data_IF_011592255517
#
_entry.id   IF_011592255517
#
_cell.length_a   1.000
_cell.length_b   1.000
_cell.length_c   1.000
_cell.angle_alpha   90.00
_cell.angle_beta   90.00
_cell.angle_gamma   90.00
#
_symmetry.space_group_name_H-M   'P 1'
#
loop_
_entity.id
_entity.type
_entity.pdbx_description
1 polymer ?
#
# COMPACT_ATOMS: atom_id res chain seq x y z
N UNK A 1 8.36 -27.21 -0.66
CA UNK A 1 8.85 -27.08 1.00
C UNK A 1 7.38 -28.49 1.48
N UNK A 2 8.58 -28.73 2.71
CA UNK A 2 7.88 -30.30 2.97
C UNK A 2 6.58 -29.82 4.00
N UNK A 3 5.48 -30.43 3.75
CA UNK A 3 4.53 -30.01 4.70
C UNK A 3 4.31 -30.03 6.02
N UNK A 4 4.95 -30.84 6.66
CA UNK A 4 5.20 -31.11 7.88
C UNK A 4 5.60 -29.50 8.27
N UNK A 5 6.74 -29.00 8.09
CA UNK A 5 7.06 -27.97 8.55
C UNK A 5 5.92 -26.66 7.84
N UNK A 6 5.49 -26.55 6.83
CA UNK A 6 4.61 -25.65 6.27
C UNK A 6 3.40 -25.34 7.64
N UNK A 7 3.00 -26.81 7.58
CA UNK A 7 1.88 -26.98 8.68
C UNK A 7 2.31 -26.39 9.88
N UNK A 8 3.65 -26.77 10.63
CA UNK A 8 4.43 -26.08 11.90
C UNK A 8 4.08 -25.02 11.86
N UNK A 9 4.64 -24.01 10.40
CA UNK A 9 4.98 -22.86 10.99
C UNK A 9 3.24 -22.06 10.67
N UNK A 10 2.21 -22.44 10.15
CA UNK A 10 0.61 -21.97 10.08
C UNK A 10 0.65 -22.11 11.17
N UNK A 11 0.35 -23.28 12.23
CA UNK A 11 0.01 -23.21 13.73
C UNK A 11 0.99 -22.66 14.09
N UNK A 12 2.39 -22.29 14.25
CA UNK A 12 3.46 -20.92 15.19
C UNK A 12 2.40 -19.77 14.90
N UNK A 13 2.15 -19.26 13.41
CA UNK A 13 1.64 -18.21 13.55
C UNK A 13 0.07 -18.34 14.19
N UNK A 14 -1.11 -19.38 13.75
CA UNK A 14 -2.14 -18.83 14.57
C UNK A 14 -1.86 -19.26 15.76
N UNK A 15 -1.18 -19.92 16.33
CA UNK A 15 -0.72 -19.59 18.09
C UNK A 15 -0.49 -18.01 18.56
N UNK A 16 0.05 -16.94 17.72
CA UNK A 16 0.09 -15.84 18.33
C UNK A 16 -0.47 -14.83 19.16
N UNK A 17 -2.41 -15.96 18.60
CA UNK A 17 -2.93 -14.45 18.62
C UNK A 17 -2.94 -15.12 21.10
N UNK A 18 -3.01 -13.86 21.31
CA UNK A 18 -3.15 -13.78 23.12
C UNK A 18 -3.95 -12.97 23.06
N UNK A 19 -5.42 -13.26 23.33
CA UNK A 19 -6.39 -12.47 23.37
C UNK A 19 -6.66 -11.13 22.23
N UNK A 20 -6.33 -9.97 22.93
CA UNK A 20 -6.11 -8.46 21.48
C UNK A 20 -5.10 -7.86 21.17
N UNK A 21 -4.12 -9.22 21.43
CA UNK A 21 -2.76 -8.88 21.42
C UNK A 21 -1.98 -9.91 20.40
N UNK A 22 -1.10 -9.95 19.35
CA UNK A 22 -0.49 -10.41 18.70
C UNK A 22 0.90 -10.83 19.06
N UNK A 23 1.57 -12.20 19.93
CA UNK A 23 3.21 -11.55 20.52
C UNK A 23 3.83 -12.06 18.59
N UNK A 24 4.84 -11.39 19.06
CA UNK A 24 5.90 -11.89 18.01
C UNK A 24 6.10 -13.23 17.57
N UNK A 25 6.25 -13.86 16.54
CA UNK A 25 6.17 -15.39 16.11
C UNK A 25 7.66 -15.49 15.96
N UNK A 26 8.33 -16.42 16.48
CA UNK A 26 9.82 -17.17 16.10
C UNK A 26 9.79 -17.92 14.77
N UNK A 27 9.89 -17.39 13.89
CA UNK A 27 10.56 -17.91 12.68
C UNK A 27 11.56 -17.95 12.16
N UNK A 28 12.15 -19.26 11.41
CA UNK A 28 14.01 -19.10 11.39
C UNK A 28 13.98 -18.36 10.37
N UNK A 29 15.18 -18.09 9.53
CA UNK A 29 15.51 -16.96 9.03
C UNK A 29 15.61 -18.17 7.70
N UNK A 30 15.52 -19.56 7.39
CA UNK A 30 15.30 -20.63 6.77
C UNK A 30 14.14 -20.71 6.10
N UNK A 31 13.52 -20.61 7.23
CA UNK A 31 11.82 -20.92 7.09
C UNK A 31 11.13 -19.94 6.20
N UNK A 32 11.49 -18.70 6.25
CA UNK A 32 10.89 -17.73 5.72
C UNK A 32 11.77 -17.51 4.23
N UNK A 33 12.99 -18.01 3.90
CA UNK A 33 13.24 -18.02 2.72
C UNK A 33 12.59 -19.45 1.35
N UNK A 34 12.37 -20.05 2.37
CA UNK A 34 11.47 -21.55 2.03
C UNK A 34 10.04 -21.05 1.33
N UNK A 35 9.40 -20.59 2.55
CA UNK A 35 8.33 -19.55 2.22
C UNK A 35 7.99 -18.74 0.99
N UNK A 36 9.10 -17.98 0.66
CA UNK A 36 9.80 -17.03 -0.30
C UNK A 36 9.73 -17.96 -1.74
N UNK A 37 11.08 -18.61 -1.59
CA UNK A 37 11.01 -19.29 -2.43
C UNK A 37 10.11 -20.14 -3.54
N UNK A 38 9.00 -21.09 -2.34
CA UNK A 38 7.75 -21.96 -2.90
C UNK A 38 6.60 -21.15 -3.41
N UNK A 39 6.98 -20.02 -2.50
CA UNK A 39 5.71 -19.03 -3.53
C UNK A 39 5.89 -18.64 -4.59
N UNK A 40 7.21 -18.16 -4.58
CA UNK A 40 7.24 -17.36 -6.06
C UNK A 40 7.59 -18.57 -7.00
N UNK A 41 7.51 -20.06 -6.85
CA UNK A 41 7.48 -21.13 -7.94
C UNK A 41 5.75 -20.93 -8.12
N UNK A 42 5.40 -20.79 -7.06
CA UNK A 42 3.85 -21.52 -7.50
C UNK A 42 3.44 -19.57 -8.10
N UNK A 43 3.64 -18.39 -8.00
CA UNK A 43 3.14 -17.33 -8.47
C UNK A 43 3.61 -17.24 -9.94
N UNK A 44 4.77 -17.44 -10.10
CA UNK A 44 5.35 -17.78 -11.70
C UNK A 44 4.76 -18.75 -12.61
N UNK A 45 4.20 -19.84 -12.21
CA UNK A 45 3.28 -21.00 -12.79
C UNK A 45 2.03 -20.54 -12.85
N UNK A 46 1.64 -19.75 -12.00
CA UNK A 46 -0.10 -18.95 -12.32
C UNK A 46 0.26 -17.63 -13.35
N UNK A 47 -1.23 -17.77 -14.04
CA UNK A 47 -0.89 -15.98 -14.82
C UNK A 47 -0.93 -15.14 -14.07
N UNK A 48 -0.56 -13.89 -14.73
CA UNK A 48 -0.10 -12.40 -14.36
C UNK A 48 -1.90 -11.67 -13.93
N UNK A 49 -2.34 -12.48 -14.72
CA UNK A 49 -3.84 -11.98 -14.16
C UNK A 49 -4.74 -13.03 -13.72
N UNK A 50 -4.99 -13.57 -12.93
CA UNK A 50 -5.49 -14.42 -12.42
C UNK A 50 -7.31 -14.63 -12.62
N UNK A 51 -7.27 -16.03 -13.50
CA UNK A 51 -8.71 -16.11 -13.45
C UNK A 51 -9.38 -17.10 -12.67
N UNK A 52 -10.51 -16.77 -11.91
CA UNK A 52 -11.11 -16.70 -10.78
C UNK A 52 -12.73 -17.20 -10.59
N UNK A 53 -13.24 -18.50 -10.36
CA UNK A 53 -14.61 -18.21 -9.84
C UNK A 53 -14.90 -18.03 -8.51
N UNK A 54 -16.16 -17.64 -8.44
CA UNK A 54 -16.59 -17.48 -6.87
C UNK A 54 -17.44 -19.23 -6.47
N UNK A 55 -17.28 -19.64 -5.38
CA UNK A 55 -17.61 -18.10 -4.16
C UNK A 55 -16.11 -17.90 -3.54
N UNK A 56 -15.57 -16.56 -3.44
CA UNK A 56 -14.88 -16.19 -2.88
C UNK A 56 -14.98 -14.46 -2.34
N UNK A 57 -13.85 -14.75 -1.06
CA UNK A 57 -13.70 -13.84 -0.04
C UNK A 57 -12.83 -12.86 -1.01
N UNK A 58 -12.77 -11.24 -0.52
CA UNK A 58 -12.11 -10.48 -1.23
C UNK A 58 -11.51 -9.66 0.03
N UNK A 59 -10.39 -9.23 -0.04
CA UNK A 59 -9.81 -8.64 0.89
C UNK A 59 -8.65 -7.15 0.44
N UNK A 60 -8.91 -6.09 0.99
CA UNK A 60 -7.94 -4.74 0.68
C UNK A 60 -6.99 -4.93 1.38
N UNK A 61 -5.88 -3.94 2.03
CA UNK A 61 -4.85 -3.18 2.29
C UNK A 61 -4.93 -4.49 3.80
N UNK A 62 -3.59 -4.71 4.36
CA UNK A 62 -3.44 -5.41 5.86
C UNK A 62 -2.64 -4.73 6.48
N UNK A 63 -1.16 -4.24 5.65
CA UNK A 63 -0.26 -3.17 6.05
C UNK A 63 0.48 -3.62 7.28
N UNK A 64 0.52 -4.79 8.06
CA UNK A 64 1.19 -5.78 8.82
C UNK A 64 0.22 -6.05 10.16
N UNK A 65 -0.95 -5.12 10.10
CA UNK A 65 -2.18 -5.11 10.90
C UNK A 65 -2.45 -6.72 11.77
N UNK A 66 -1.01 -7.91 11.81
CA UNK A 66 -1.09 -9.27 11.57
C UNK A 66 -2.63 -9.48 12.61
N UNK A 67 -2.65 -8.51 13.65
CA UNK A 67 -4.08 -9.11 14.80
C UNK A 67 -5.22 -9.27 13.99
N UNK A 68 -5.71 -8.19 13.12
CA UNK A 68 -6.48 -7.42 12.35
C UNK A 68 -6.45 -8.91 11.22
N UNK A 69 -5.65 -9.29 10.67
CA UNK A 69 -5.45 -10.33 9.80
C UNK A 69 -6.00 -11.29 10.33
N UNK A 70 -5.73 -11.46 11.49
CA UNK A 70 -6.81 -12.96 12.37
C UNK A 70 -7.97 -13.14 12.70
N UNK A 71 -8.72 -11.75 13.20
CA UNK A 71 -9.59 -11.14 13.11
C UNK A 71 -10.51 -11.40 12.15
N UNK A 72 -9.91 -11.30 11.03
CA UNK A 72 -10.51 -11.18 9.40
C UNK A 72 -10.93 -12.57 8.93
N UNK A 73 -9.55 -13.43 9.63
CA UNK A 73 -9.88 -14.99 9.47
C UNK A 73 -11.21 -15.76 10.27
N UNK A 74 -11.25 -15.13 11.31
CA UNK A 74 -12.14 -15.88 12.31
C UNK A 74 -13.26 -15.18 11.66
N UNK A 75 -13.65 -14.10 10.91
CA UNK A 75 -15.14 -13.73 11.27
C UNK A 75 -15.68 -14.31 9.78
N UNK A 76 -14.29 -14.14 8.49
CA UNK A 76 -14.68 -15.07 7.37
C UNK A 76 -14.60 -16.17 7.02
N UNK A 77 -14.13 -17.05 7.99
CA UNK A 77 -13.76 -18.46 7.88
C UNK A 77 -12.07 -18.26 7.27
N UNK A 78 -11.45 -19.25 8.25
CA UNK A 78 -10.01 -19.78 8.27
C UNK A 78 -10.02 -20.60 7.02
N UNK A 79 -9.11 -20.68 5.78
CA UNK A 79 -8.63 -21.22 4.93
C UNK A 79 -8.42 -22.99 5.13
N UNK A 80 -9.13 -23.62 4.57
CA UNK A 80 -10.15 -23.97 3.04
C UNK A 80 -10.98 -23.60 3.31
N UNK A 81 -11.88 -23.12 4.50
CA UNK A 81 -13.31 -22.90 4.87
C UNK A 81 -14.28 -21.91 3.69
N UNK A 82 -12.94 -20.86 3.56
CA UNK A 82 -13.51 -19.90 2.81
C UNK A 82 -12.14 -19.64 1.57
N UNK A 83 -12.71 -19.73 0.18
CA UNK A 83 -11.57 -19.21 -0.82
C UNK A 83 -11.56 -17.30 -0.46
N UNK A 84 -10.21 -17.10 -0.87
CA UNK A 84 -9.32 -15.72 -0.64
C UNK A 84 -8.73 -15.39 -1.96
N UNK A 85 -9.23 -13.87 -2.52
CA UNK A 85 -8.33 -12.85 -2.98
C UNK A 85 -8.01 -11.82 -1.50
N UNK A 86 -6.68 -11.68 -2.05
CA UNK A 86 -5.87 -10.36 -1.03
C UNK A 86 -5.85 -9.74 -2.62
N UNK A 87 -6.10 -8.15 -2.41
CA UNK A 87 -5.60 -7.34 -3.46
C UNK A 87 -4.64 -6.57 -3.29
N UNK A 88 -3.62 -6.64 -2.24
CA UNK A 88 -1.90 -5.98 -2.12
C UNK A 88 -1.56 -5.15 -0.57
N UNK A 89 -0.52 -4.99 -0.50
CA UNK A 89 -0.34 -3.72 0.91
C UNK A 89 -0.55 -4.54 2.19
N UNK A 90 0.49 -5.79 2.10
CA UNK A 90 0.52 -6.44 3.16
C UNK A 90 1.69 -6.36 3.83
N UNK A 91 2.66 -5.21 3.69
CA UNK A 91 3.85 -5.09 4.45
C UNK A 91 3.85 -3.02 5.13
N UNK A 92 4.44 -3.05 5.69
CA UNK A 92 5.00 -1.72 6.13
C UNK A 92 3.85 -1.14 6.98
N UNK A 93 3.94 0.37 7.40
CA UNK A 93 3.30 0.75 8.48
C UNK A 93 2.96 0.21 9.62
N UNK A 94 2.39 -0.43 9.24
CA UNK A 94 1.98 -1.81 10.96
C UNK A 94 3.25 -2.31 11.41
N UNK A 95 2.80 -3.20 12.72
CA UNK A 95 4.01 -3.17 13.27
C UNK A 95 4.23 -4.57 13.25
N UNK A 96 4.25 -6.04 12.61
CA UNK A 96 4.27 -7.12 12.15
C UNK A 96 3.89 -7.95 11.03
N UNK A 97 4.74 -6.86 9.93
CA UNK A 97 4.81 -7.13 8.86
C UNK A 97 5.15 -8.81 8.37
N UNK A 98 6.18 -9.23 9.19
CA UNK A 98 6.87 -10.51 8.81
C UNK A 98 5.95 -11.47 9.12
N UNK A 99 4.80 -11.31 10.14
CA UNK A 99 4.31 -12.06 10.40
C UNK A 99 3.28 -12.47 9.67
N UNK A 100 2.86 -11.04 9.11
CA UNK A 100 1.14 -10.65 8.06
C UNK A 100 1.91 -11.16 6.98
N UNK A 101 2.95 -11.09 6.31
CA UNK A 101 3.06 -11.60 5.10
C UNK A 101 3.41 -13.18 4.98
N UNK A 102 4.16 -13.43 5.81
CA UNK A 102 4.48 -15.22 6.15
C UNK A 102 3.36 -16.11 6.41
N UNK A 103 2.11 -15.43 6.85
CA UNK A 103 0.91 -16.15 7.06
C UNK A 103 0.19 -16.53 5.95
N UNK A 104 0.38 -15.52 5.09
CA UNK A 104 -0.30 -15.27 3.60
C UNK A 104 0.23 -16.37 2.53
N UNK A 105 1.51 -15.93 2.49
CA UNK A 105 2.40 -17.12 1.85
C UNK A 105 2.43 -18.16 2.08
N UNK A 106 2.24 -18.75 3.75
CA UNK A 106 1.90 -20.19 4.04
C UNK A 106 0.79 -20.55 3.43
N UNK A 107 -0.41 -19.84 3.96
CA UNK A 107 -1.62 -20.50 3.04
C UNK A 107 -1.33 -20.29 1.16
N UNK A 108 -0.90 -19.19 0.94
CA UNK A 108 -0.73 -19.49 -0.96
C UNK A 108 -0.27 -20.64 -0.96
N UNK A 109 1.16 -21.52 -0.07
CA UNK A 109 1.60 -22.51 -0.45
C UNK A 109 0.39 -24.09 -0.04
N UNK A 110 -0.10 -23.86 0.74
CA UNK A 110 -0.76 -24.89 1.30
C UNK A 110 -1.77 -25.02 0.52
N UNK A 111 -2.82 -23.73 0.24
CA UNK A 111 -3.88 -23.89 -0.98
C UNK A 111 -3.73 -23.07 -1.81
N UNK A 112 -2.64 -23.50 -2.96
CA UNK A 112 -2.44 -22.70 -4.10
C UNK A 112 -3.81 -22.66 -4.89
N UNK A 113 -5.11 -22.87 -4.46
CA UNK A 113 -6.06 -23.31 -5.96
C UNK A 113 -6.84 -22.71 -5.43
N UNK A 114 -7.33 -22.21 -3.94
CA UNK A 114 -8.11 -21.65 -3.25
C UNK A 114 -7.92 -20.14 -2.38
N UNK A 115 -6.36 -19.63 -2.58
CA UNK A 115 -6.01 -18.51 -1.86
C UNK A 115 -5.33 -17.71 -2.96
N UNK A 116 -5.08 -16.59 -2.92
CA UNK A 116 -5.11 -16.03 -4.25
C UNK A 116 -4.24 -14.55 -3.63
N UNK A 117 -3.45 -13.79 -3.67
CA UNK A 117 -2.41 -12.85 -3.40
C UNK A 117 -2.28 -11.91 -4.79
N UNK A 118 -2.48 -11.09 -4.53
CA UNK A 118 -2.46 -9.88 -5.94
C UNK A 118 -0.85 -8.85 -5.37
N UNK A 119 -0.04 -8.34 -6.48
CA UNK A 119 0.41 -7.41 -5.95
C UNK A 119 -0.24 -6.21 -5.38
N UNK A 120 0.61 -5.58 -4.41
CA UNK A 120 0.40 -4.04 -3.91
C UNK A 120 1.26 -3.51 -4.52
N UNK A 121 1.17 -1.77 -4.08
CA UNK A 121 2.38 -0.45 -4.50
C UNK A 121 3.73 -0.60 -3.21
N UNK A 122 2.95 -1.44 -1.99
CA UNK A 122 3.83 -1.58 -1.10
C UNK A 122 4.68 -3.22 -1.45
N UNK A 123 4.49 -3.92 -2.13
CA UNK A 123 5.23 -4.91 -2.48
C UNK A 123 6.02 -4.73 -3.90
N UNK A 124 6.97 -3.68 -3.11
CA UNK A 124 8.44 -3.10 -4.14
C UNK A 124 9.18 -2.29 -3.35
N UNK A 125 10.35 -2.48 -3.74
CA UNK A 125 11.40 -2.26 -3.14
C UNK A 125 11.86 -1.19 -2.40
N UNK A 126 11.31 0.04 -3.58
CA UNK A 126 11.71 1.75 -3.55
C UNK A 126 10.77 2.00 -2.26
N UNK A 127 9.32 1.69 -2.01
CA UNK A 127 8.47 1.45 -1.29
C UNK A 127 8.97 1.19 0.55
N UNK A 128 8.63 0.10 0.43
CA UNK A 128 8.91 -0.90 1.22
C UNK A 128 10.45 -0.44 2.22
N UNK A 129 11.40 -0.08 1.47
CA UNK A 129 12.47 0.18 1.66
C UNK A 129 12.50 1.67 2.92
N UNK A 130 11.37 2.09 2.95
CA UNK A 130 11.07 3.85 3.32
C UNK A 130 9.92 3.62 4.44
N UNK A 131 8.80 2.81 4.14
CA UNK A 131 7.77 2.68 5.11
C UNK A 131 7.65 1.56 6.65
N UNK A 132 8.81 0.78 6.25
CA UNK A 132 8.81 0.10 7.33
C UNK A 132 9.36 -1.52 7.23
N UNK A 133 9.06 -2.10 6.52
CA UNK A 133 9.53 -3.43 5.97
C UNK A 133 10.96 -3.83 5.97
N UNK A 134 11.58 -2.74 5.14
CA UNK A 134 13.13 -3.41 5.56
C UNK A 134 13.89 -3.17 6.63
N UNK A 135 12.77 -2.11 7.59
CA UNK A 135 13.68 -2.16 8.87
C UNK A 135 13.04 -2.88 9.83
N UNK A 136 11.93 -3.41 9.53
CA UNK A 136 11.24 -4.46 10.36
C UNK A 136 12.11 -6.09 10.07
N UNK A 137 12.59 -6.19 8.65
CA UNK A 137 13.73 -7.14 8.37
C UNK A 137 15.08 -7.10 8.98
N UNK A 138 15.52 -5.81 8.68
CA UNK A 138 17.03 -5.74 9.61
C UNK A 138 17.07 -6.16 10.86
N UNK A 139 16.02 -5.43 11.30
CA UNK A 139 16.20 -5.50 12.91
C UNK A 139 15.71 -6.53 13.60
N UNK A 140 14.93 -7.70 12.51
CA UNK A 140 15.02 -9.22 13.46
C UNK A 140 15.47 -10.61 12.87
N UNK A 141 15.79 -9.96 11.71
CA UNK A 141 16.45 -11.02 10.77
C UNK A 141 17.92 -10.27 10.18
N UNK A 142 18.26 -9.95 9.17
CA UNK A 142 19.20 -9.49 8.24
C UNK A 142 18.53 -8.44 7.13
N UNK A 143 19.53 -8.06 6.05
CA UNK A 143 19.03 -7.55 4.94
C UNK A 143 18.55 -8.22 4.08
N UNK A 144 19.61 -9.48 3.98
CA UNK A 144 19.07 -10.67 3.06
C UNK A 144 17.66 -11.15 3.09
N UNK A 145 17.03 -10.95 4.21
CA UNK A 145 15.71 -11.55 4.55
C UNK A 145 14.65 -10.49 3.43
N UNK A 146 14.94 -9.56 3.76
CA UNK A 146 14.08 -8.61 2.98
C UNK A 146 14.14 -8.33 1.29
N UNK A 147 15.62 -8.98 0.86
CA UNK A 147 15.75 -9.01 -0.35
C UNK A 147 15.49 -10.29 -0.54
N UNK A 148 15.36 -11.29 -0.32
CA UNK A 148 14.27 -12.58 -0.28
C UNK A 148 12.88 -11.68 -0.48
N UNK A 149 12.09 -11.39 0.10
CA UNK A 149 11.06 -11.17 0.15
C UNK A 149 10.90 -10.29 -1.48
N UNK A 150 11.55 -9.39 -1.55
CA UNK A 150 11.24 -8.27 -2.79
C UNK A 150 11.61 -9.36 -4.10
N UNK A 151 12.50 -10.37 -3.84
CA UNK A 151 12.37 -11.49 -5.20
C UNK A 151 11.28 -12.06 -5.40
N UNK A 152 10.79 -12.24 -4.21
CA UNK A 152 8.99 -13.40 -4.16
C UNK A 152 7.73 -11.93 -4.41
N UNK A 153 8.00 -10.77 -4.16
CA UNK A 153 7.44 -9.49 -4.20
C UNK A 153 7.10 -9.42 -5.91
N UNK A 154 8.09 -9.25 -6.58
CA UNK A 154 8.78 -9.43 -8.10
C UNK A 154 7.57 -10.46 -8.86
N UNK A 155 7.66 -11.67 -8.14
CA UNK A 155 6.27 -12.85 -8.98
C UNK A 155 4.83 -12.73 -9.03
N UNK A 156 4.40 -11.81 -7.35
CA UNK A 156 3.10 -11.83 -7.96
C UNK A 156 2.17 -11.15 -8.99
N UNK A 157 1.26 -11.95 -9.16
CA UNK A 157 0.23 -11.49 -10.04
C UNK A 157 -0.27 -10.04 -10.02
N UNK A 158 -0.88 -9.22 -10.73
CA UNK A 158 -0.97 -7.98 -10.79
C UNK A 158 -2.55 -7.50 -10.81
N UNK A 159 -3.69 -8.59 -11.10
CA UNK A 159 -4.97 -8.54 -11.27
C UNK A 159 -5.37 -10.12 -11.04
N UNK A 160 -7.07 -9.86 -10.90
CA UNK A 160 -7.70 -11.12 -11.23
C UNK A 160 -9.12 -10.62 -12.13
N UNK A 161 -9.54 -11.99 -12.18
CA UNK A 161 -11.25 -11.87 -13.35
C UNK A 161 -11.76 -12.66 -12.67
N UNK A 162 -12.50 -12.61 -11.71
CA UNK A 162 -13.41 -13.44 -11.58
C UNK A 162 -14.56 -13.28 -12.44
N UNK A 163 -14.62 -14.70 -12.64
CA UNK A 163 -16.13 -15.26 -13.39
C UNK A 163 -16.55 -14.45 -14.81
N UNK A 164 -15.33 -13.89 -15.34
CA UNK A 164 -15.41 -12.60 -16.41
C UNK A 164 -15.95 -11.66 -16.04
N UNK A 165 -16.82 -11.05 -14.96
CA UNK A 165 -17.30 -10.36 -14.74
C UNK A 165 -16.95 -8.92 -13.59
N UNK A 166 -16.34 -9.37 -12.46
CA UNK A 166 -15.51 -8.74 -11.32
C UNK A 166 -13.89 -8.50 -11.82
N UNK A 167 -13.41 -7.43 -12.16
CA UNK A 167 -11.83 -7.23 -12.47
C UNK A 167 -11.59 -6.61 -11.00
N UNK A 168 -10.15 -7.70 -10.67
CA UNK A 168 -9.68 -6.64 -9.55
C UNK A 168 -8.40 -6.61 -9.51
N UNK A 169 -7.79 -5.14 -9.05
CA UNK A 169 -6.28 -4.77 -8.88
C UNK A 169 -5.97 -3.98 -7.20
N UNK A 170 -5.13 -3.42 -7.44
CA UNK A 170 -4.72 -2.69 -6.32
C UNK A 170 -5.33 -1.60 -6.05
N UNK A 171 -4.34 -1.06 -7.33
CA UNK A 171 -4.63 0.76 -7.90
C UNK A 171 -5.70 0.72 -8.59
N UNK A 172 -5.56 0.96 -9.82
CA UNK A 172 -7.28 1.11 -10.80
C UNK A 172 -6.59 0.85 -12.40
N UNK A 173 -7.52 1.48 -13.07
CA UNK A 173 -7.66 1.93 -14.11
C UNK A 173 -6.31 2.54 -15.36
N UNK A 174 -5.52 2.01 -16.10
CA UNK A 174 -4.81 2.78 -16.79
C UNK A 174 -5.41 3.73 -18.38
N UNK A 175 -4.29 4.59 -19.08
CA UNK A 175 -4.93 4.81 -19.62
C UNK A 175 -4.06 4.31 -21.08
N UNK A 176 -3.22 3.37 -20.70
CA UNK A 176 -2.70 2.59 -21.80
C UNK A 176 -3.50 1.04 -21.78
N UNK A 177 -4.10 1.09 -20.26
CA UNK A 177 -4.71 -0.81 -20.40
C UNK A 177 -6.01 -0.77 -21.91
N UNK A 178 -5.76 -1.48 -23.02
CA UNK A 178 -6.74 -1.22 -23.71
C UNK A 178 -7.64 -2.48 -23.99
N UNK A 179 -6.37 -3.56 -23.73
CA UNK A 179 -7.05 -5.34 -23.69
C UNK A 179 -6.53 -5.99 -22.37
N UNK A 180 -7.21 -7.01 -21.84
CA UNK A 180 -6.65 -7.93 -20.62
C UNK A 180 -5.51 -8.26 -20.46
N UNK A 181 -5.25 -9.13 -22.07
CA UNK A 181 -3.99 -9.71 -22.31
C UNK A 181 -2.80 -8.40 -22.47
N UNK A 182 -2.78 -7.18 -22.26
CA UNK A 182 -1.98 -6.46 -21.65
C UNK A 182 -1.32 -7.17 -20.46
N UNK A 183 -2.05 -7.22 -19.41
CA UNK A 183 -2.10 -7.50 -18.06
C UNK A 183 -1.37 -8.95 -18.04
N UNK A 184 -1.81 -9.85 -19.40
CA UNK A 184 -1.24 -11.16 -19.08
C UNK A 184 -0.06 -11.58 -19.89
N UNK A 185 0.71 -9.82 -20.56
CA UNK A 185 2.00 -10.15 -20.63
C UNK A 185 2.46 -9.37 -20.11
N UNK A 186 2.32 -8.97 -19.15
CA UNK A 186 3.54 -8.32 -18.41
C UNK A 186 4.40 -9.63 -17.75
N UNK A 187 5.80 -9.22 -17.93
CA UNK A 187 6.44 -10.60 -17.85
C UNK A 187 6.67 -10.35 -16.27
N UNK A 188 7.32 -11.70 -15.82
CA UNK A 188 7.87 -11.63 -14.28
C UNK A 188 8.85 -12.23 -14.16
N UNK A 189 9.99 -12.33 -13.33
CA UNK A 189 9.69 -11.00 -12.28
C UNK A 189 10.12 -9.80 -12.89
N UNK A 190 9.62 -8.87 -12.22
CA UNK A 190 9.49 -7.59 -12.63
C UNK A 190 9.51 -6.32 -11.41
N UNK A 191 10.12 -4.94 -11.30
CA UNK A 191 10.05 -4.12 -10.42
C UNK A 191 9.25 -3.43 -10.44
N UNK A 192 7.98 -2.69 -10.39
CA UNK A 192 7.08 -1.65 -10.37
C UNK A 192 8.01 -0.27 -10.82
N UNK A 193 7.67 0.09 -11.83
CA UNK A 193 8.30 1.09 -12.75
C UNK A 193 7.97 2.37 -12.36
N UNK A 194 8.11 3.15 -12.34
CA UNK A 194 7.97 4.84 -12.20
C UNK A 194 6.41 5.35 -12.86
N UNK A 195 6.20 4.73 -13.87
CA UNK A 195 4.80 4.91 -15.11
C UNK A 195 4.67 3.72 -15.77
N UNK A 196 3.54 3.92 -16.29
CA UNK A 196 3.18 3.04 -17.42
C UNK A 196 2.43 1.90 -16.63
N UNK A 197 1.16 0.85 -17.74
CA UNK A 197 0.65 0.18 -17.13
C UNK A 197 0.74 -0.54 -15.68
N UNK A 198 2.01 -1.41 -15.24
CA UNK A 198 2.25 -1.89 -14.26
C UNK A 198 2.02 -0.71 -12.98
N UNK A 199 2.60 0.59 -13.42
CA UNK A 199 2.34 1.24 -12.27
C UNK A 199 0.82 1.72 -11.90
N UNK A 200 0.20 2.30 -12.89
CA UNK A 200 -1.29 2.37 -12.99
C UNK A 200 -2.35 1.45 -12.74
N UNK A 201 -1.86 -0.25 -12.61
CA UNK A 201 -2.65 -0.83 -12.07
C UNK A 201 -2.41 -1.09 -10.36
N UNK A 202 -1.51 -0.39 -9.65
CA UNK A 202 -1.01 -0.81 -8.70
C UNK A 202 -0.76 1.28 -7.83
N UNK A 203 -1.20 2.22 -8.50
CA UNK A 203 -1.03 3.07 -8.16
C UNK A 203 -2.46 4.36 -8.55
N UNK A 204 -2.72 3.86 -9.56
CA UNK A 204 -4.32 5.10 -9.92
C UNK A 204 -5.42 4.65 -8.81
N UNK A 205 -6.28 5.83 -8.84
CA UNK A 205 -7.23 6.03 -8.10
C UNK A 205 -8.45 6.83 -8.65
N UNK A 206 -9.69 6.18 -8.42
CA UNK A 206 -10.92 6.93 -8.60
C UNK A 206 -10.94 8.36 -8.00
N UNK A 207 -11.49 9.86 -9.35
CA UNK A 207 -12.10 10.65 -8.54
C UNK A 207 -13.56 11.35 -9.00
N UNK A 208 -14.00 11.79 -8.27
CA UNK A 208 -15.49 12.42 -8.48
C UNK A 208 -15.29 13.39 -8.80
N UNK A 209 -14.63 14.37 -8.93
CA UNK A 209 -14.37 15.73 -9.11
C UNK A 209 -13.65 16.15 -10.58
N UNK A 210 -13.72 14.69 -11.32
CA UNK A 210 -13.01 14.88 -12.75
C UNK A 210 -13.84 14.08 -13.33
N UNK A 211 -13.61 14.81 -15.18
CA UNK A 211 -13.99 13.49 -16.24
C UNK A 211 -12.86 13.28 -16.74
N UNK A 212 -12.71 11.80 -17.19
CA UNK A 212 -11.58 11.21 -17.69
C UNK A 212 -10.21 11.05 -16.79
N UNK A 213 -9.14 11.41 -17.32
CA UNK A 213 -7.71 11.26 -16.83
C UNK A 213 -7.52 12.68 -16.04
N UNK A 214 -6.91 12.52 -14.41
CA UNK A 214 -6.18 13.56 -13.70
C UNK A 214 -5.00 13.42 -13.47
N UNK A 215 -4.40 14.42 -12.83
CA UNK A 215 -2.93 14.11 -12.30
C UNK A 215 -3.59 13.61 -10.84
N UNK A 216 -2.40 12.78 -9.82
CA UNK A 216 -2.54 12.07 -8.89
C UNK A 216 -1.79 12.89 -7.71
N UNK A 217 -2.41 13.26 -6.71
CA UNK A 217 -2.15 13.78 -5.86
C UNK A 217 -0.85 13.20 -5.36
N UNK A 218 -0.81 11.93 -5.47
CA UNK A 218 0.45 11.19 -4.90
C UNK A 218 1.74 11.15 -5.38
N UNK A 219 1.57 12.25 -6.83
CA UNK A 219 3.10 12.28 -7.74
C UNK A 219 3.33 11.06 -8.83
N UNK A 220 2.57 10.15 -8.37
CA UNK A 220 2.90 8.87 -9.20
C UNK A 220 1.27 8.42 -9.94
N UNK A 221 1.31 8.13 -11.47
CA UNK A 221 -0.13 7.45 -11.67
C UNK A 221 -1.06 8.63 -12.17
N UNK A 222 -2.33 8.13 -12.35
CA UNK A 222 -3.23 9.00 -12.85
C UNK A 222 -4.14 8.77 -11.65
N UNK A 223 -5.25 9.50 -11.71
CA UNK A 223 -6.96 9.89 -11.12
C UNK A 223 -7.65 9.47 -12.61
N UNK A 224 -8.69 8.95 -11.81
CA UNK A 224 -9.56 8.29 -13.59
C UNK A 224 -11.09 8.78 -12.78
N UNK A 225 -11.59 9.37 -13.56
CA UNK A 225 -13.13 9.27 -13.21
C UNK A 225 -14.35 8.54 -13.60
N UNK A 226 -15.30 8.89 -13.62
CA UNK A 226 -16.81 7.73 -13.33
C UNK A 226 -16.98 7.38 -14.83
N UNK A 227 -16.67 8.26 -15.69
CA UNK A 227 -16.57 8.12 -17.06
C UNK A 227 -15.67 7.03 -17.92
N UNK A 228 -14.96 7.04 -16.76
CA UNK A 228 -13.72 5.82 -17.51
C UNK A 228 -13.83 4.34 -16.68
N UNK A 229 -14.06 4.72 -15.38
CA UNK A 229 -15.47 3.11 -14.98
C UNK A 229 -16.08 2.74 -16.19
N UNK A 230 -17.11 3.64 -16.61
CA UNK A 230 -18.14 2.97 -17.57
C UNK A 230 -17.87 2.40 -18.90
N UNK A 231 -17.10 2.89 -19.26
CA UNK A 231 -16.62 2.87 -20.65
C UNK A 231 -15.58 1.36 -20.78
N UNK A 232 -14.57 1.71 -19.44
CA UNK A 232 -13.73 0.31 -19.51
C UNK A 232 -14.83 -0.99 -19.27
N UNK A 233 -15.79 -0.66 -18.10
CA UNK A 233 -16.28 -2.08 -18.22
C UNK A 233 -17.45 -2.22 -19.22
N UNK A 234 -17.90 -0.91 -19.95
CA UNK A 234 -18.92 -1.65 -21.02
C UNK A 234 -17.77 -2.27 -22.35
N UNK A 235 -16.66 -1.93 -22.44
CA UNK A 235 -15.64 -2.66 -23.82
C UNK A 235 -15.42 -3.70 -23.41
N UNK A 236 -15.49 -4.17 -22.09
CA UNK A 236 -14.66 -5.60 -21.84
C UNK A 236 -16.11 -6.45 -21.36
N UNK A 237 -17.16 -5.85 -21.28
CA UNK A 237 -18.57 -6.87 -20.79
C UNK A 237 -18.38 -7.64 -19.42
N UNK A 238 -17.68 -6.03 -18.82
CA UNK A 238 -17.42 -6.53 -17.12
C UNK A 238 -18.64 -5.68 -15.99
N UNK A 239 -19.02 -6.09 -14.99
CA UNK A 239 -19.93 -5.53 -14.05
C UNK A 239 -19.31 -4.42 -13.24
N UNK A 240 -18.51 -5.17 -12.39
CA UNK A 240 -17.44 -4.38 -11.19
C UNK A 240 -16.03 -4.24 -11.66
N UNK A 241 -15.13 -3.23 -11.02
CA UNK A 241 -13.99 -3.03 -10.84
C UNK A 241 -13.99 -2.94 -9.36
N UNK A 242 -13.21 -3.65 -8.58
CA UNK A 242 -12.99 -3.68 -7.05
C UNK A 242 -11.56 -3.62 -6.88
N UNK A 243 -10.90 -2.74 -6.12
CA UNK A 243 -9.47 -2.56 -5.64
C UNK A 243 -9.37 -1.99 -4.57
N UNK A 244 -8.22 -2.33 -3.83
CA UNK A 244 -7.18 -1.78 -2.64
C UNK A 244 -7.31 0.30 -2.35
N UNK A 245 -5.73 0.71 -1.91
CA UNK A 245 -5.50 1.46 -1.55
C UNK A 245 -5.43 2.92 -1.29
N UNK A 246 -7.08 2.62 -1.04
CA UNK A 246 -7.62 4.37 -0.94
C UNK A 246 -7.76 3.68 0.95
N UNK A 247 -7.57 4.88 1.98
CA UNK A 247 -8.57 3.93 3.10
C UNK A 247 -10.25 5.07 3.25
N UNK A 248 -10.92 4.08 3.55
CA UNK A 248 -12.42 4.40 3.21
C UNK A 248 -12.73 4.06 4.30
N UNK A 249 -14.18 5.06 4.88
CA UNK A 249 -14.77 5.04 6.56
C UNK A 249 -15.02 3.84 7.04
N UNK A 250 -15.90 3.10 6.39
CA UNK A 250 -16.62 1.92 6.38
C UNK A 250 -15.58 0.52 5.85
N UNK A 251 -14.90 0.93 5.78
CA UNK A 251 -13.87 -0.17 5.22
C UNK A 251 -14.23 -0.92 3.78
N UNK A 252 -15.47 -0.32 2.96
CA UNK A 252 -15.47 -0.27 1.79
C UNK A 252 -16.33 1.06 1.08
N UNK A 253 -16.27 1.63 0.17
CA UNK A 253 -16.77 2.77 -0.84
C UNK A 253 -16.89 2.23 -2.21
N UNK A 254 -17.93 2.72 -2.59
CA UNK A 254 -18.73 2.42 -3.74
C UNK A 254 -18.06 4.03 -4.77
N UNK A 255 -17.75 3.91 -5.60
CA UNK A 255 -17.90 4.51 -7.05
C UNK A 255 -18.57 3.86 -8.80
N UNK A 256 -19.08 5.70 -9.21
CA UNK A 256 -19.16 5.50 -10.14
C UNK A 256 -20.76 4.47 -10.94
N UNK A 257 -21.84 5.05 -9.78
CA UNK A 257 -22.77 4.25 -9.31
C UNK A 257 -22.81 2.45 -9.24
N UNK A 258 -22.09 2.82 -7.87
CA UNK A 258 -21.62 1.10 -7.91
C UNK A 258 -20.81 0.09 -9.01
N UNK A 259 -20.20 0.77 -10.01
CA UNK A 259 -19.00 0.37 -10.94
C UNK A 259 -17.99 0.00 -10.83
N UNK A 260 -17.66 0.58 -9.61
CA UNK A 260 -16.25 0.10 -8.78
C UNK A 260 -16.19 0.38 -7.53
N UNK A 261 -15.58 -0.64 -6.80
CA UNK A 261 -15.82 -0.80 -5.09
C UNK A 261 -14.47 -0.96 -4.66
N UNK A 262 -14.34 0.44 -3.48
CA UNK A 262 -12.65 -0.11 -3.00
C UNK A 262 -12.89 -0.56 -1.77
N UNK A 263 -11.62 -1.27 -1.37
CA UNK A 263 -11.85 -2.41 0.03
C UNK A 263 -10.26 -1.90 0.49
N UNK A 264 -10.94 -1.76 1.79
CA UNK A 264 -10.00 -1.67 3.00
C UNK A 264 -9.83 -2.47 4.24
N UNK A 265 -8.91 -2.91 4.38
CA UNK A 265 -9.01 -4.32 5.53
C UNK A 265 -8.45 -4.20 6.46
N UNK A 266 -8.02 -2.69 6.39
CA UNK A 266 -6.78 -2.44 7.91
C UNK A 266 -7.72 -1.48 8.96
N UNK A 267 -8.67 -1.91 10.02
CA UNK A 267 -9.28 -1.37 11.05
C UNK A 267 -8.44 -0.41 11.60
N UNK A 268 -8.79 1.21 12.03
CA UNK A 268 -8.16 2.15 12.84
C UNK A 268 -6.59 2.50 12.08
N UNK A 269 -6.82 2.30 10.88
CA UNK A 269 -5.32 2.39 9.99
C UNK A 269 -4.12 3.16 10.53
N UNK A 270 -3.02 2.42 10.79
CA UNK A 270 -1.87 3.50 11.20
C UNK A 270 -2.24 3.86 13.17
N UNK A 271 -3.24 3.77 13.45
CA UNK A 271 -3.92 4.44 14.53
C UNK A 271 -4.10 5.93 14.76
N UNK A 272 -4.48 6.56 13.37
CA UNK A 272 -4.60 7.85 12.74
C UNK A 272 -5.95 8.00 12.49
N UNK A 273 -6.53 6.53 11.84
CA UNK A 273 -7.63 7.21 11.20
C UNK A 273 -8.77 6.16 12.02
N UNK A 274 -10.07 6.27 12.05
CA UNK A 274 -11.42 5.49 12.31
C UNK A 274 -12.03 5.10 11.67
N UNK A 275 -11.51 4.89 10.65
CA UNK A 275 -11.82 3.92 9.82
C UNK A 275 -12.35 2.28 9.92
N UNK A 276 -13.33 1.12 9.31
CA UNK A 276 -13.16 0.42 9.98
C UNK A 276 -12.28 -0.33 8.61
N UNK A 277 -11.94 -1.58 8.78
CA UNK A 277 -12.11 -3.08 7.74
C UNK A 277 -13.08 -3.65 7.33
N UNK A 278 -12.59 -3.84 5.68
CA UNK A 278 -13.93 -4.65 4.89
C UNK A 278 -13.57 -6.20 4.37
N UNK A 279 -14.38 -6.87 4.13
CA UNK A 279 -13.96 -7.78 3.03
C UNK A 279 -15.47 -7.92 2.32
N UNK A 280 -15.46 -8.25 0.87
CA UNK A 280 -16.28 -8.34 0.05
C UNK A 280 -16.08 -9.97 -0.23
N UNK A 281 -17.74 -10.41 0.34
CA UNK A 281 -18.28 -11.98 -0.22
C UNK A 281 -18.74 -11.31 -1.24
N UNK A 282 -18.42 -12.54 -2.66
CA UNK A 282 -18.55 -13.02 -3.88
C UNK A 282 -19.48 -14.36 -3.45
N UNK A 283 -20.67 -14.45 -4.04
CA UNK A 283 -21.39 -15.68 -3.55
C UNK A 283 -21.41 -16.39 -5.56
N UNK A 284 -21.86 -17.74 -5.62
CA UNK A 284 -21.59 -18.13 -6.59
C UNK A 284 -23.10 -17.52 -7.82
N UNK A 285 -23.73 -16.54 -7.38
CA UNK A 285 -24.77 -16.15 -7.93
C UNK A 285 -24.23 -14.47 -8.72
N UNK A 286 -22.75 -14.29 -8.00
CA UNK A 286 -22.39 -13.03 -7.90
C UNK A 286 -22.74 -11.74 -7.10
N UNK A 287 -23.44 -12.39 -6.40
CA UNK A 287 -23.72 -11.26 -5.49
C UNK A 287 -22.98 -10.94 -4.50
N UNK A 288 -22.47 -9.68 -4.04
CA UNK A 288 -21.48 -9.16 -3.16
C UNK A 288 -22.01 -8.72 -1.99
N UNK A 289 -21.39 -8.89 -1.04
CA UNK A 289 -21.94 -8.52 0.64
C UNK A 289 -20.83 -8.24 1.35
N UNK A 290 -21.02 -7.10 2.10
CA UNK A 290 -20.04 -7.27 2.76
C UNK A 290 -19.54 -7.57 4.47
N UNK A 291 -18.74 -7.71 4.90
CA UNK A 291 -18.24 -8.02 6.47
C UNK A 291 -17.69 -7.07 6.57
N UNK A 292 -17.74 -6.02 7.42
CA UNK A 292 -17.23 -5.06 8.17
C UNK A 292 -16.83 -4.97 9.61
N UNK A 293 -15.23 -4.86 9.65
CA UNK A 293 -14.58 -5.31 10.70
C UNK A 293 -14.29 -4.07 11.28
N UNK A 294 -15.11 -3.63 12.39
CA UNK A 294 -15.02 -2.14 13.27
C UNK A 294 -13.53 -2.23 14.62
N UNK A 295 -12.95 -1.53 14.19
CA UNK A 295 -12.01 -0.73 14.97
C UNK A 295 -12.48 -1.53 16.84
N UNK A 296 -11.16 -2.38 17.39
CA UNK A 296 -11.77 -2.73 18.69
C UNK A 296 -11.53 -1.35 19.61
N UNK A 297 -12.61 -1.13 20.12
CA UNK A 297 -12.59 0.09 21.39
C UNK A 297 -11.42 0.17 22.29
N UNK A 298 -10.60 1.11 22.67
CA UNK A 298 -9.51 0.85 23.34
C UNK A 298 -10.45 1.48 24.50
N UNK A 299 -11.23 0.66 25.19
CA UNK A 299 -11.54 1.27 26.57
C UNK A 299 -10.93 2.35 27.51
N UNK A 300 -11.17 3.28 27.51
CA UNK A 300 -10.53 4.32 27.99
C UNK A 300 -9.96 3.84 29.36
N UNK A 301 -8.67 3.90 29.74
CA UNK A 301 -8.58 4.31 31.02
C UNK A 301 -9.03 5.55 31.78
N UNK A 302 -10.13 5.76 31.99
CA UNK A 302 -10.84 6.38 33.38
C UNK A 302 -9.58 6.87 34.96
N UNK A 303 -8.86 7.68 34.28
CA UNK A 303 -7.69 8.34 35.45
C UNK A 303 -8.54 9.37 35.14
N UNK A 304 -8.70 9.40 36.70
CA UNK A 304 -9.22 11.07 37.32
C UNK A 304 -8.88 12.15 36.33
N UNK A 305 -9.93 13.03 36.16
CA UNK A 305 -9.68 14.47 35.80
C UNK A 305 -9.48 15.47 36.76
N UNK A 306 -8.29 15.82 36.55
CA UNK A 306 -7.84 17.43 37.26
C UNK A 306 -8.06 18.04 36.26
N UNK A 307 -8.68 19.31 36.82
CA UNK A 307 -9.60 20.19 35.41
C UNK A 307 -7.67 21.33 35.30
N UNK A 308 -7.80 21.38 33.96
CA UNK A 308 -7.19 22.47 33.17
C UNK A 308 -8.46 22.82 32.07
N UNK A 309 -8.94 24.79 32.49
CA UNK A 309 -9.60 24.99 31.33
C UNK A 309 -9.33 24.72 29.62
N UNK A 310 -10.28 24.46 29.07
CA UNK A 310 -9.89 24.21 27.22
C UNK A 310 -10.75 25.47 27.26
N UNK A 311 -10.43 26.22 26.28
CA UNK A 311 -10.94 27.41 25.66
C UNK A 311 -11.76 26.66 24.80
N UNK A 312 -13.18 27.03 24.25
CA UNK A 312 -14.26 26.46 23.35
C UNK A 312 -13.43 26.58 21.81
N UNK A 313 -13.82 25.53 20.61
CA UNK A 313 -13.93 26.27 19.51
C UNK A 313 -14.62 26.35 18.97
N UNK A 314 -14.69 27.58 17.91
CA UNK A 314 -15.78 28.46 17.09
C UNK A 314 -15.97 27.53 16.19
N UNK A 315 -17.28 27.69 15.17
CA UNK A 315 -17.59 27.11 14.24
C UNK A 315 -17.15 27.10 12.87
N UNK A 316 -16.69 26.00 11.95
CA UNK A 316 -16.38 25.90 10.59
C UNK A 316 -16.25 26.84 9.64
N UNK A 317 -14.98 27.51 9.32
CA UNK A 317 -15.20 27.70 8.06
C UNK A 317 -14.09 26.99 7.21
N UNK A 318 -14.11 26.75 6.13
CA UNK A 318 -13.53 27.03 4.49
C UNK A 318 -11.58 26.82 4.38
N UNK A 319 -11.66 25.95 3.46
CA UNK A 319 -10.40 25.46 2.94
C UNK A 319 -9.62 26.80 3.05
N UNK A 320 -8.16 25.86 3.87
CA UNK A 320 -7.15 26.48 3.43
C UNK A 320 -5.87 26.09 4.74
N UNK A 321 -5.46 25.11 5.36
CA UNK A 321 -4.73 24.75 6.36
C UNK A 321 -4.34 23.22 7.02
N UNK A 322 -3.64 22.70 5.40
CA UNK A 322 -3.29 21.18 5.34
C UNK A 322 -2.39 21.42 4.26
N UNK A 323 -1.79 22.57 3.56
CA UNK A 323 -0.49 22.55 2.86
C UNK A 323 0.74 22.99 3.79
N UNK A 324 0.72 23.67 4.98
CA UNK A 324 1.78 24.14 5.34
C UNK A 324 2.91 23.40 6.14
N UNK A 325 1.95 22.24 7.02
CA UNK A 325 2.38 21.65 7.41
C UNK A 325 3.22 20.03 6.79
N UNK A 326 2.45 19.94 5.33
CA UNK A 326 3.25 18.66 5.25
C UNK A 326 4.57 19.44 3.98
N UNK A 327 4.25 20.51 3.76
CA UNK A 327 5.77 21.10 3.21
C UNK A 327 6.83 21.23 4.36
N UNK A 328 6.87 21.92 5.74
CA UNK A 328 7.48 22.01 6.69
C UNK A 328 8.53 20.61 7.11
N UNK A 329 7.90 19.78 6.73
CA UNK A 329 8.13 18.25 7.18
C UNK A 329 9.30 17.74 5.93
N UNK A 330 8.78 18.06 4.93
CA UNK A 330 9.89 17.25 3.51
C UNK A 330 10.56 18.37 3.97
N UNK A 331 11.06 20.29 3.81
CA UNK A 331 11.82 20.80 3.92
C UNK A 331 12.65 20.29 4.93
N UNK A 332 12.42 19.70 6.10
CA UNK A 332 13.56 19.44 7.06
C UNK A 332 14.34 18.23 7.29
N UNK A 333 13.76 16.68 5.85
CA UNK A 333 14.38 15.45 5.37
C UNK A 333 15.23 16.10 4.78
N UNK A 334 14.80 16.87 3.78
CA UNK A 334 15.78 17.01 2.76
C UNK A 334 17.19 17.80 3.26
N UNK A 335 17.19 18.65 3.80
CA UNK A 335 17.91 19.05 4.13
C UNK A 335 19.36 17.89 5.07
N UNK A 336 18.52 17.00 6.00
CA UNK A 336 19.48 15.76 6.51
C UNK A 336 20.20 15.12 5.85
N UNK A 337 19.48 14.98 4.63
CA UNK A 337 19.64 13.89 3.72
C UNK A 337 21.20 14.65 2.50
N UNK A 338 21.05 15.86 2.28
CA UNK A 338 22.06 16.59 1.76
C UNK A 338 23.52 16.65 2.53
N UNK A 339 23.20 17.17 4.12
CA UNK A 339 24.21 17.07 4.71
C UNK A 339 24.99 15.91 5.19
N UNK A 340 24.43 14.65 4.90
CA UNK A 340 25.13 13.03 5.45
C UNK A 340 25.76 12.88 4.16
N UNK A 341 25.39 13.23 2.90
CA UNK A 341 26.44 13.28 1.97
C UNK A 341 27.34 14.03 1.51
N UNK A 342 27.21 15.12 2.00
CA UNK A 342 28.48 15.97 1.75
C UNK A 342 29.88 15.60 3.58
N UNK A 343 28.87 15.10 4.50
CA UNK A 343 29.88 14.48 5.35
C UNK A 343 30.64 12.91 4.73
N UNK A 344 29.68 12.19 3.91
CA UNK A 344 30.40 10.98 3.40
C UNK A 344 31.44 11.41 2.27
N UNK A 345 31.54 12.45 1.90
CA UNK A 345 32.04 12.82 0.60
C UNK A 345 33.76 13.67 1.10
N UNK A 346 33.55 14.02 2.47
CA UNK A 346 34.52 14.59 2.83
C UNK A 346 35.25 13.38 3.87
N UNK A 347 34.67 12.81 4.18
CA UNK A 347 35.18 11.35 4.71
C UNK A 347 35.93 10.39 3.86
N UNK A 348 35.59 10.26 2.73
CA UNK A 348 35.93 9.82 1.50
C UNK A 348 37.75 10.45 1.00
N UNK A 349 37.79 11.52 0.98
CA UNK A 349 39.13 12.18 0.44
C UNK A 349 40.10 12.81 1.90
N UNK A 350 40.52 11.90 2.17
CA UNK A 350 41.68 12.69 3.90
C UNK A 350 43.04 11.32 2.79
N UNK A 351 43.54 12.06 1.84
CA UNK A 351 44.64 11.57 1.41
C UNK A 351 44.87 12.58 0.04
N UNK A 352 45.95 13.60 0.38
CA UNK A 352 47.08 13.96 -0.54
C UNK A 352 46.29 15.17 -1.17
N UNK A 353 47.21 16.38 -1.62
CA UNK A 353 46.90 17.70 -1.81
C UNK A 353 46.84 17.85 -3.36
N UNK A 354 46.17 19.22 -3.64
CA UNK A 354 45.70 19.60 -4.95
C UNK A 354 44.75 19.65 -5.61
N UNK A 355 43.36 20.60 -5.14
CA UNK A 355 42.95 21.43 -6.68
C UNK A 355 41.75 22.24 -6.21
N UNK A 356 42.62 23.48 -6.59
CA UNK A 356 42.16 24.97 -6.02
C UNK A 356 41.46 25.54 -7.57
N UNK A 357 40.81 24.44 -7.73
CA UNK A 357 39.58 25.13 -9.13
C UNK A 357 38.26 24.10 -9.31
N UNK A 358 37.85 23.34 -8.44
CA UNK A 358 36.49 22.37 -8.59
C UNK A 358 35.69 24.04 -7.66
N UNK A 359 36.31 24.76 -6.53
CA UNK A 359 35.24 25.33 -5.58
C UNK A 359 34.49 26.98 -6.24
N UNK A 360 35.35 27.52 -7.14
CA UNK A 360 34.41 28.40 -7.78
C UNK A 360 33.06 27.93 -8.82
N UNK A 361 32.88 26.82 -9.04
CA UNK A 361 31.58 26.26 -9.91
C UNK A 361 30.69 25.96 -9.25
N UNK A 362 30.67 25.80 -7.65
CA UNK A 362 29.63 25.32 -6.91
C UNK A 362 29.51 26.71 -6.35
N UNK A 363 30.12 27.74 -6.14
CA UNK A 363 29.70 29.03 -5.46
C UNK A 363 28.66 29.32 -6.57
N UNK A 364 29.13 29.33 -7.70
CA UNK A 364 28.15 30.00 -8.83
C UNK A 364 26.55 29.62 -9.35
N UNK A 365 26.50 28.07 -8.65
CA UNK A 365 25.22 27.61 -8.88
C UNK A 365 24.47 27.30 -7.72
N UNK A 366 24.86 27.93 -6.55
CA UNK A 366 24.33 27.79 -5.61
C UNK A 366 23.77 29.57 -5.23
N UNK A 367 24.06 30.34 -5.79
CA UNK A 367 23.52 31.48 -5.82
C UNK A 367 22.87 31.89 -6.90
N UNK A 368 22.92 31.13 -8.10
CA UNK A 368 21.42 31.05 -8.90
C UNK A 368 20.44 30.28 -8.30
N UNK A 369 20.34 29.45 -7.54
CA UNK A 369 19.69 28.79 -6.79
C UNK A 369 18.76 29.87 -5.74
N UNK A 370 19.03 30.16 -5.15
CA UNK A 370 18.92 31.00 -4.17
C UNK A 370 18.04 32.54 -4.73
N UNK A 371 18.49 32.95 -5.98
CA UNK A 371 18.21 33.90 -6.94
C UNK A 371 16.59 33.89 -6.79
N UNK A 372 16.35 32.46 -7.56
CA UNK A 372 15.16 31.88 -8.12
C UNK A 372 13.93 31.71 -7.35
N UNK A 373 14.91 31.26 -5.74
CA UNK A 373 13.65 31.21 -4.97
C UNK A 373 13.40 32.75 -4.27
N UNK A 374 14.25 33.50 -4.25
CA UNK A 374 13.51 34.61 -3.95
C UNK A 374 12.41 35.39 -4.84
N UNK A 375 12.42 34.95 -5.86
CA UNK A 375 11.41 35.64 -7.48
C UNK A 375 10.44 34.98 -7.00
N UNK A 376 10.49 34.07 -6.17
CA UNK A 376 8.84 33.01 -6.39
C UNK A 376 7.90 33.25 -5.07
N UNK A 377 9.13 33.82 -3.69
CA UNK A 377 8.42 34.47 -2.55
C UNK A 377 7.71 35.70 -3.11
N UNK A 378 7.93 36.27 -3.92
CA UNK A 378 7.66 37.88 -4.19
C UNK A 378 6.87 37.74 -4.85
N UNK A 379 6.66 36.51 -5.77
CA UNK A 379 5.36 36.78 -6.94
C UNK A 379 4.15 36.52 -6.10
N UNK A 380 4.53 35.71 -5.12
CA UNK A 380 3.52 34.99 -4.24
C UNK A 380 2.52 35.66 -3.25
N UNK A 381 3.59 36.78 -2.49
CA UNK A 381 2.96 37.97 -2.21
C UNK A 381 1.98 39.03 -2.75
N UNK A 382 2.03 39.06 -4.06
CA UNK A 382 1.79 40.28 -4.96
C UNK A 382 0.32 39.71 -5.55
N UNK A 383 -0.15 38.55 -5.36
CA UNK A 383 -1.57 38.42 -5.47
C UNK A 383 -2.45 37.82 -4.68
N UNK A 384 -2.52 38.72 -3.28
CA UNK A 384 -3.26 38.55 -2.07
C UNK A 384 -2.97 39.73 -0.87
N UNK A 385 -3.07 41.06 -1.86
CA UNK A 385 -3.49 42.48 -0.83
C UNK A 385 -4.60 42.41 -1.12
N UNK A 386 -5.64 42.38 0.22
CA UNK A 386 -7.02 42.86 0.18
C UNK A 386 -7.42 44.21 -0.02
N UNK A 387 -8.25 44.95 -1.27
CA UNK A 387 -8.76 45.97 -1.25
C UNK A 387 -9.39 46.77 -0.76
N UNK A 388 -9.24 46.87 0.81
CA UNK A 388 -10.16 47.66 1.06
C UNK A 388 -10.51 49.49 0.68
N UNK A 389 -11.05 49.51 0.11
CA UNK A 389 -12.26 50.60 -0.37
C UNK A 389 -12.96 51.26 -1.15
#
# INVERSE_FOLDING_TARGET
>A
MDDSVLDDIIKRLLSAKNGRTTKQVQLTETEIRQLCSTSKEIFLSQPNLLELEAPIKICGDVHGQFSDLLRLFEYGGFPPEANYLFLGDYVDRGKQSIETICLLLAYKIKYKENFFLLRGNHECASINRIYGFYDECKRRFNVRVWKTFTDCFNTLPVAALIDEKILCMHGGLSPDLKHLDQIRNIARPVDVPDQGLLCDLLWADPDKDIDGWGENDRGVSYTFGADKVAEFLQKHDLDLVCRAHQVVEDGYEFFAKRQLVTIFSAPNYCGEFDNAGAMMSVDDSLTCSFQILKSSEKKGKFGLANSTIRPGTPPHKGKACVLLNLCCQTALQWRGSIVQRCISDIRRHSYFYRVKKSLTRHYNTLVHYTGAVHQCYWYSISLFAPLHY
#
